data_IF_047536293285
#
_entry.id   IF_047536293285
#
_cell.length_a   1.000
_cell.length_b   1.000
_cell.length_c   1.000
_cell.angle_alpha   90.00
_cell.angle_beta   90.00
_cell.angle_gamma   90.00
#
_symmetry.space_group_name_H-M   'P 1'
#
loop_
_entity.id
_entity.type
_entity.pdbx_description
1 polymer ?
#
# COMPACT_ATOMS: atom_id res chain seq x y z
N UNK A 1 31.89 25.12 37.01
CA UNK A 1 31.24 25.87 36.05
C UNK A 1 30.66 25.26 35.07
N UNK A 2 29.12 25.04 34.23
CA UNK A 2 29.04 24.28 33.42
C UNK A 2 29.08 25.50 32.20
N UNK A 3 28.31 25.40 31.31
CA UNK A 3 27.17 24.23 30.34
C UNK A 3 27.20 23.68 29.01
N UNK A 4 26.77 22.82 28.12
CA UNK A 4 25.94 21.97 28.50
C UNK A 4 25.85 21.00 27.17
N UNK A 5 25.95 19.86 27.01
CA UNK A 5 26.02 18.68 25.84
C UNK A 5 24.70 19.03 24.94
N UNK A 6 24.36 19.23 23.86
CA UNK A 6 23.27 18.11 22.67
C UNK A 6 23.43 17.04 22.04
N UNK A 7 22.81 16.50 22.78
CA UNK A 7 22.84 14.81 22.11
C UNK A 7 21.37 14.70 22.95
N UNK A 8 20.03 14.89 22.55
CA UNK A 8 18.75 14.32 22.74
C UNK A 8 18.20 13.70 21.69
N UNK A 9 18.39 12.30 20.97
CA UNK A 9 17.93 11.43 20.01
C UNK A 9 17.20 10.56 20.54
N UNK A 10 15.95 10.84 19.68
CA UNK A 10 14.59 9.78 19.73
C UNK A 10 14.29 8.65 20.48
N UNK A 11 15.17 8.09 21.16
CA UNK A 11 14.77 7.38 22.72
C UNK A 11 13.95 7.60 23.64
N UNK A 12 14.22 9.23 23.97
CA UNK A 12 13.58 9.79 24.67
C UNK A 12 12.05 10.01 24.27
N UNK A 13 11.25 9.97 23.48
CA UNK A 13 10.23 10.22 22.46
C UNK A 13 9.11 8.86 22.86
N UNK A 14 10.08 7.55 22.33
CA UNK A 14 9.42 6.47 22.67
C UNK A 14 9.41 6.08 24.31
N UNK A 15 10.51 6.36 25.15
CA UNK A 15 10.45 5.89 26.50
C UNK A 15 9.30 7.25 27.28
N UNK A 16 9.03 8.35 26.41
CA UNK A 16 7.74 8.95 27.27
C UNK A 16 6.47 8.10 26.90
N UNK A 17 6.43 7.78 26.15
CA UNK A 17 4.77 7.15 25.78
C UNK A 17 4.77 5.98 26.19
N UNK A 18 6.47 4.90 27.29
CA UNK A 18 6.55 3.71 27.44
C UNK A 18 6.75 3.87 28.83
N UNK A 19 6.46 4.96 29.44
CA UNK A 19 6.99 4.67 31.06
C UNK A 19 5.79 3.61 31.83
N UNK A 20 6.12 2.70 32.14
CA UNK A 20 5.51 1.60 32.81
C UNK A 20 5.44 2.67 34.39
N UNK A 21 4.06 3.07 35.02
CA UNK A 21 3.57 3.30 35.77
C UNK A 21 4.04 1.89 37.01
N UNK A 22 4.65 2.60 37.66
CA UNK A 22 4.81 1.38 39.44
C UNK A 22 3.72 1.19 39.82
N UNK A 23 3.05 0.36 39.17
CA UNK A 23 1.65 0.08 39.92
C UNK A 23 1.07 -0.74 38.71
N UNK A 24 1.46 -2.23 38.67
CA UNK A 24 0.94 -3.19 37.70
C UNK A 24 -0.45 -3.70 38.06
N UNK A 25 -1.52 -3.05 37.25
CA UNK A 25 -2.85 -3.54 37.01
C UNK A 25 -2.91 -4.25 35.96
N UNK A 26 -3.08 -5.53 35.24
CA UNK A 26 -3.66 -6.00 34.40
C UNK A 26 -4.88 -5.46 33.22
N UNK A 27 -5.68 -4.72 34.20
CA UNK A 27 -6.83 -3.71 33.43
C UNK A 27 -6.35 -2.80 32.69
N UNK A 28 -5.52 -2.34 32.85
CA UNK A 28 -5.07 -1.21 31.71
C UNK A 28 -4.31 -1.36 30.43
N UNK A 29 -3.62 -2.86 30.33
CA UNK A 29 -3.54 -3.51 29.35
C UNK A 29 -4.77 -3.32 28.32
N UNK A 30 -5.76 -4.32 28.83
CA UNK A 30 -7.24 -4.43 28.25
C UNK A 30 -7.42 -3.04 27.90
N UNK A 31 -7.87 -2.31 28.78
CA UNK A 31 -8.52 -0.84 28.59
C UNK A 31 -7.97 -0.64 27.48
N UNK A 32 -6.64 -0.51 27.04
CA UNK A 32 -6.35 0.34 25.61
C UNK A 32 -6.45 -0.15 24.78
N UNK A 33 -6.51 -1.77 24.60
CA UNK A 33 -6.56 -3.04 23.61
C UNK A 33 -7.97 -2.40 23.09
N UNK A 34 -8.84 -2.74 24.31
CA UNK A 34 -10.23 -2.31 23.83
C UNK A 34 -10.86 -1.07 23.04
N UNK A 35 -10.32 -0.02 23.79
CA UNK A 35 -9.62 1.15 23.03
C UNK A 35 -9.20 0.97 21.87
N UNK A 36 -8.40 0.33 21.46
CA UNK A 36 -7.76 0.89 20.03
C UNK A 36 -8.69 -0.19 18.83
N UNK A 37 -9.68 -1.73 19.84
CA UNK A 37 -10.74 -2.36 18.94
C UNK A 37 -11.74 -1.54 18.79
N UNK A 38 -12.03 -0.72 19.25
CA UNK A 38 -13.72 -0.06 19.40
C UNK A 38 -13.54 0.78 18.30
N UNK A 39 -12.20 1.43 17.40
CA UNK A 39 -11.83 2.68 16.61
C UNK A 39 -12.17 1.80 15.08
N UNK A 40 -12.14 0.13 15.41
CA UNK A 40 -12.42 -0.49 13.84
C UNK A 40 -13.30 -0.82 13.42
N UNK A 41 -13.48 0.16 12.18
CA UNK A 41 -14.92 0.19 11.59
C UNK A 41 -14.61 -0.63 10.48
N UNK A 42 -15.12 -2.08 10.49
CA UNK A 42 -14.95 -3.10 9.17
C UNK A 42 -16.02 -2.67 8.08
N UNK A 43 -16.79 -1.63 8.26
CA UNK A 43 -18.16 -1.67 6.97
C UNK A 43 -17.58 -1.00 5.77
N UNK A 44 -16.68 -0.47 5.81
CA UNK A 44 -16.43 -0.16 4.12
C UNK A 44 -15.00 -1.09 3.73
N UNK A 45 -14.80 -2.18 3.97
CA UNK A 45 -14.52 -3.01 3.52
C UNK A 45 -15.46 -4.44 3.19
N UNK A 46 -15.56 -5.02 1.76
CA UNK A 46 -16.48 -5.97 1.97
C UNK A 46 -16.38 -7.21 2.32
N UNK A 47 -17.25 -7.78 2.64
CA UNK A 47 -17.23 -8.95 3.04
C UNK A 47 -16.58 -9.87 1.97
N UNK A 48 -15.69 -10.90 2.87
CA UNK A 48 -15.37 -12.16 2.05
C UNK A 48 -13.95 -11.68 1.56
N UNK A 49 -13.61 -12.02 0.04
CA UNK A 49 -12.74 -11.73 -0.56
C UNK A 49 -13.05 -10.81 -1.55
N UNK A 50 -11.81 -9.60 -2.03
CA UNK A 50 -12.14 -8.45 -2.68
C UNK A 50 -10.61 -8.03 -3.45
N UNK A 51 -10.81 -7.42 -4.51
CA UNK A 51 -9.92 -7.09 -5.22
C UNK A 51 -9.56 -5.25 -4.78
N UNK A 52 -8.31 -5.18 -4.36
CA UNK A 52 -7.86 -3.44 -3.99
C UNK A 52 -7.47 -3.06 -5.27
N UNK A 53 -8.57 -1.91 -5.98
CA UNK A 53 -8.20 -1.67 -7.06
C UNK A 53 -7.87 -0.23 -6.86
N UNK A 54 -7.07 0.14 -8.33
CA UNK A 54 -5.81 1.41 -8.50
C UNK A 54 -6.94 2.61 -8.78
N UNK A 55 -7.07 3.48 -8.77
CA UNK A 55 -7.49 4.86 -8.91
C UNK A 55 -7.08 5.38 -10.73
N UNK A 56 -5.52 4.53 -10.86
CA UNK A 56 -5.39 5.41 -11.91
C UNK A 56 -5.62 4.52 -13.09
N UNK A 57 -5.56 3.01 -13.36
CA UNK A 57 -5.67 2.36 -14.14
C UNK A 57 -6.48 1.11 -14.34
N UNK A 58 -6.97 0.80 -13.07
CA UNK A 58 -8.17 -0.67 -12.67
C UNK A 58 -7.39 -2.01 -12.30
N UNK A 59 -6.12 -1.31 -12.15
CA UNK A 59 -4.94 -2.74 -11.61
C UNK A 59 -5.05 -3.02 -10.28
N UNK A 60 -4.63 -4.14 -10.11
CA UNK A 60 -5.21 -4.54 -8.09
C UNK A 60 -4.02 -4.69 -7.61
N UNK A 61 -3.95 -4.76 -6.20
CA UNK A 61 -2.92 -4.97 -5.55
C UNK A 61 -2.41 -6.45 -5.67
N UNK A 62 -1.07 -6.55 -5.51
CA UNK A 62 -0.52 -8.20 -5.70
C UNK A 62 1.07 -8.06 -5.53
N UNK A 63 1.06 -9.26 -4.55
CA UNK A 63 2.53 -9.49 -4.54
C UNK A 63 3.35 -9.44 -5.90
N UNK A 64 4.77 -8.97 -5.74
CA UNK A 64 5.73 -8.98 -6.84
C UNK A 64 5.51 -10.52 -6.97
N UNK A 65 5.41 -10.41 -8.52
CA UNK A 65 6.11 -11.87 -9.26
C UNK A 65 5.35 -13.26 -8.58
N UNK A 66 4.25 -12.57 -7.74
CA UNK A 66 3.34 -14.20 -7.34
C UNK A 66 3.83 -14.45 -6.35
N UNK A 67 5.08 -13.85 -5.55
CA UNK A 67 5.92 -14.75 -4.63
C UNK A 67 5.22 -14.60 -3.19
N UNK A 68 4.74 -16.20 -2.75
CA UNK A 68 4.40 -16.18 -0.80
C UNK A 68 5.30 -15.65 -0.28
N UNK A 69 6.26 -15.13 -0.30
CA UNK A 69 7.21 -14.69 0.84
C UNK A 69 7.14 -13.60 1.13
N UNK A 70 7.61 -13.71 2.68
CA UNK A 70 7.67 -12.41 3.66
C UNK A 70 8.60 -11.14 2.89
N UNK A 71 8.36 -10.20 2.74
CA UNK A 71 9.10 -8.93 2.79
C UNK A 71 9.16 -8.50 0.75
N UNK A 72 8.21 -9.67 0.15
CA UNK A 72 8.26 -9.33 -1.27
C UNK A 72 6.79 -7.95 -1.16
N UNK A 73 7.71 -7.12 -2.38
CA UNK A 73 7.02 -5.69 -2.30
C UNK A 73 4.83 -5.96 -2.89
N UNK A 74 4.71 -5.25 -2.53
CA UNK A 74 3.39 -5.04 -3.29
C UNK A 74 3.53 -4.37 -4.52
N UNK A 75 2.52 -4.61 -5.46
CA UNK A 75 2.56 -3.81 -7.31
C UNK A 75 1.09 -4.08 -7.56
N UNK A 76 0.96 -3.00 -8.52
CA UNK A 76 -0.22 -3.16 -9.25
C UNK A 76 0.06 -4.38 -10.70
N UNK A 77 -1.32 -5.38 -11.02
CA UNK A 77 -0.91 -5.91 -11.63
C UNK A 77 -2.64 -5.84 -12.11
N UNK A 78 -2.65 -6.43 -13.80
CA UNK A 78 -3.83 -6.53 -14.83
C UNK A 78 -5.00 -7.46 -13.43
N UNK A 79 -6.08 -7.32 -13.37
CA UNK A 79 -6.96 -8.26 -12.49
C UNK A 79 -7.38 -9.02 -13.57
N UNK A 80 -6.83 -10.28 -12.61
CA UNK A 80 -7.49 -11.97 -13.19
C UNK A 80 -8.23 -12.51 -12.05
N UNK A 81 -9.14 -13.76 -13.27
CA UNK A 81 -10.03 -13.87 -12.63
C UNK A 81 -9.98 -15.76 -12.87
N UNK A 82 -10.75 -16.48 -11.94
CA UNK A 82 -10.60 -18.22 -11.91
C UNK A 82 -9.80 -18.01 -10.78
N UNK A 83 -8.90 -19.55 -11.01
CA UNK A 83 -7.51 -19.96 -10.15
C UNK A 83 -6.81 -19.21 -10.20
N UNK A 84 -6.30 -18.19 -11.15
CA UNK A 84 -5.18 -17.42 -11.23
C UNK A 84 -5.23 -15.96 -10.34
N UNK A 85 -6.32 -15.89 -9.81
CA UNK A 85 -6.83 -14.85 -8.76
C UNK A 85 -6.24 -14.79 -7.65
N UNK A 86 -6.32 -15.55 -6.76
CA UNK A 86 -6.15 -15.74 -5.84
C UNK A 86 -5.06 -14.99 -4.61
N UNK A 87 -4.06 -14.95 -5.68
CA UNK A 87 -2.79 -13.81 -5.10
C UNK A 87 -3.13 -12.53 -5.46
N UNK A 88 -4.52 -12.11 -6.14
CA UNK A 88 -5.40 -10.53 -5.89
C UNK A 88 -5.85 -10.28 -5.22
N UNK A 89 -6.53 -11.45 -4.42
CA UNK A 89 -7.65 -11.81 -3.96
C UNK A 89 -7.07 -11.29 -2.13
N UNK A 90 -7.67 -10.38 -1.62
CA UNK A 90 -7.89 -10.09 -0.17
C UNK A 90 -8.65 -10.13 0.81
N UNK A 91 -8.24 -10.17 2.07
CA UNK A 91 -9.56 -9.93 3.35
C UNK A 91 -9.18 -9.04 4.47
N UNK A 92 -10.37 -8.13 4.55
CA UNK A 92 -9.97 -7.64 6.29
C UNK A 92 -10.54 -8.33 7.63
N UNK A 93 -9.67 -8.32 8.51
CA UNK A 93 -9.81 -8.91 9.47
C UNK A 93 -9.26 -8.14 10.07
N UNK A 94 -10.16 -7.58 11.64
CA UNK A 94 -9.45 -7.09 12.99
C UNK A 94 -8.44 -5.99 12.68
N UNK A 95 -8.17 -4.94 11.36
CA UNK A 95 -7.21 -4.47 11.02
C UNK A 95 -6.33 -4.70 10.29
N UNK A 96 -6.33 -6.34 9.86
CA UNK A 96 -5.42 -6.83 9.13
C UNK A 96 -6.33 -7.11 7.54
N UNK A 97 -5.32 -6.60 6.68
CA UNK A 97 -5.74 -6.83 5.22
C UNK A 97 -4.48 -8.03 4.83
N UNK A 98 -5.50 -9.31 4.39
CA UNK A 98 -4.92 -10.72 4.32
C UNK A 98 -4.91 -11.36 2.83
N UNK A 99 -3.69 -11.60 2.06
CA UNK A 99 -3.47 -12.26 0.80
C UNK A 99 -4.43 -14.03 1.39
N UNK A 100 -5.48 -13.64 0.24
CA UNK A 100 -5.68 -15.12 -0.02
C UNK A 100 -4.80 -16.35 -0.42
N UNK A 101 -4.11 -15.77 -1.36
CA UNK A 101 -2.64 -17.55 -1.70
C UNK A 101 -2.04 -17.47 -0.75
N UNK A 102 -1.22 -16.33 -0.16
CA UNK A 102 -0.06 -16.36 0.65
C UNK A 102 -0.05 -16.86 2.03
N UNK A 103 -1.71 -16.34 2.77
CA UNK A 103 -2.18 -16.03 3.85
C UNK A 103 -1.25 -14.79 5.07
N UNK A 104 -0.71 -14.07 4.35
CA UNK A 104 0.24 -13.20 4.66
C UNK A 104 -0.71 -12.03 4.62
N UNK A 105 -0.18 -10.86 5.41
CA UNK A 105 -1.26 -9.09 5.53
C UNK A 105 0.11 -7.90 5.20
N UNK A 106 -0.89 -7.26 4.45
CA UNK A 106 -0.33 -6.30 4.03
C UNK A 106 0.86 -5.30 5.22
N UNK A 107 2.17 -5.55 4.88
CA UNK A 107 2.92 -4.57 5.61
C UNK A 107 3.84 -3.15 5.41
N UNK A 108 4.09 -2.53 6.05
CA UNK A 108 5.17 -1.35 5.32
C UNK A 108 6.49 -1.93 5.50
N UNK A 109 7.31 -1.66 4.26
CA UNK A 109 8.94 -3.00 4.40
C UNK A 109 9.67 -1.72 5.42
N UNK A 110 9.96 -2.59 6.57
CA UNK A 110 11.32 -2.56 7.07
C UNK A 110 10.32 -2.10 8.86
N UNK A 111 9.03 -1.70 8.59
CA UNK A 111 8.75 -1.63 10.60
C UNK A 111 8.88 0.18 10.20
N UNK A 112 9.48 1.20 9.02
CA UNK A 112 9.34 2.79 9.19
C UNK A 112 8.86 2.89 7.98
N UNK A 113 8.27 4.40 8.33
CA UNK A 113 7.82 5.35 7.62
C UNK A 113 9.46 6.06 7.17
N UNK A 114 9.60 6.41 5.54
CA UNK A 114 10.56 7.38 4.84
C UNK A 114 9.45 8.01 4.24
N UNK A 115 9.75 9.69 4.94
CA UNK A 115 8.91 10.61 4.56
C UNK A 115 9.62 11.43 3.26
N UNK A 116 10.57 10.79 2.66
CA UNK A 116 11.31 11.65 1.67
C UNK A 116 11.01 11.25 0.22
N UNK A 117 11.09 9.64 0.42
CA UNK A 117 11.33 8.68 -0.87
C UNK A 117 9.76 8.30 -1.38
N UNK A 118 8.29 8.26 -0.07
CA UNK A 118 7.89 7.30 -0.03
C UNK A 118 8.36 6.26 1.13
N UNK A 119 7.36 4.53 1.04
CA UNK A 119 7.89 3.62 1.73
C UNK A 119 7.07 2.71 0.92
N UNK A 120 7.66 1.43 0.36
CA UNK A 120 7.11 0.41 -0.16
C UNK A 120 6.25 -0.48 0.84
N UNK A 121 5.16 -0.91 0.26
CA UNK A 121 4.15 -2.07 0.76
C UNK A 121 5.13 -3.30 0.87
N UNK A 122 5.01 -4.23 1.47
CA UNK A 122 5.26 -5.49 1.28
C UNK A 122 4.17 -6.92 1.78
N UNK A 123 3.46 -7.44 1.55
CA UNK A 123 2.87 -8.55 1.99
C UNK A 123 4.14 -9.16 3.43
N UNK A 124 3.90 -9.74 4.48
CA UNK A 124 4.72 -10.29 5.46
C UNK A 124 3.76 -10.75 6.93
N UNK A 125 4.82 -11.88 7.20
CA UNK A 125 3.74 -12.78 8.58
C UNK A 125 2.56 -11.85 9.56
N UNK A 126 1.88 -11.96 10.04
CA UNK A 126 1.03 -11.29 10.44
C UNK A 126 1.70 -11.12 12.00
N UNK A 127 2.22 -10.09 12.41
CA UNK A 127 2.82 -9.74 13.80
C UNK A 127 1.67 -9.91 14.59
N UNK A 128 1.99 -10.31 16.20
CA UNK A 128 0.94 -9.94 17.53
C UNK A 128 0.36 -8.34 17.41
N UNK A 129 -0.47 -8.54 18.05
CA UNK A 129 -1.23 -7.16 17.82
C UNK A 129 -0.45 -5.72 18.74
N UNK A 130 0.48 -6.31 19.36
CA UNK A 130 1.00 -5.37 20.39
C UNK A 130 2.83 -4.74 19.24
N UNK A 131 2.88 -5.36 18.28
CA UNK A 131 4.07 -5.06 17.41
C UNK A 131 3.57 -5.24 15.48
N UNK A 132 2.30 -5.30 15.81
CA UNK A 132 1.04 -4.91 14.39
C UNK A 132 1.29 -3.60 14.17
N UNK A 133 1.75 -2.86 14.39
CA UNK A 133 1.52 -1.34 14.32
C UNK A 133 1.20 -0.64 12.80
N UNK A 134 2.39 -1.06 12.27
CA UNK A 134 3.05 -1.38 10.94
C UNK A 134 1.69 -1.83 9.68
N UNK A 135 0.97 -2.94 10.31
CA UNK A 135 0.35 -3.73 9.69
C UNK A 135 -1.49 -3.76 9.64
N UNK A 136 -1.89 -3.02 10.73
CA UNK A 136 -2.76 -2.18 11.24
C UNK A 136 -3.44 -1.36 10.03
N UNK A 137 -4.70 -1.58 9.97
CA UNK A 137 -5.20 -0.43 8.21
C UNK A 137 -6.51 0.18 8.57
N UNK A 138 -7.36 0.97 8.32
CA UNK A 138 -8.46 1.16 8.04
C UNK A 138 -8.80 1.98 6.47
N UNK A 139 -9.82 1.17 6.43
CA UNK A 139 -10.35 1.96 5.13
C UNK A 139 -11.37 3.29 5.15
N UNK A 140 -11.32 4.03 4.41
CA UNK A 140 -12.42 5.24 4.93
C UNK A 140 -13.46 5.50 3.75
N UNK A 141 -14.32 6.12 3.50
CA UNK A 141 -15.28 5.91 2.54
C UNK A 141 -15.29 6.68 1.87
N UNK A 142 -14.20 8.05 1.78
CA UNK A 142 -13.69 8.41 0.71
C UNK A 142 -12.68 7.87 -0.07
N UNK A 143 -12.14 6.65 0.07
CA UNK A 143 -11.51 5.54 -0.55
C UNK A 143 -10.12 5.89 -0.39
N UNK A 144 -10.13 6.33 0.64
CA UNK A 144 -8.56 6.19 1.63
C UNK A 144 -8.45 4.57 2.43
N UNK A 145 -7.02 4.32 2.20
CA UNK A 145 -6.78 3.01 3.31
C UNK A 145 -5.40 3.73 3.97
N UNK A 146 -5.56 3.79 5.23
CA UNK A 146 -4.60 4.86 6.14
C UNK A 146 -4.11 3.07 7.29
N UNK A 147 -2.91 3.68 7.56
CA UNK A 147 -2.77 2.79 9.19
C UNK A 147 -3.67 3.43 9.87
N UNK A 148 -3.75 2.41 11.06
CA UNK A 148 -4.65 2.25 12.39
C UNK A 148 -3.96 3.43 13.28
N UNK A 149 -2.53 3.07 13.00
CA UNK A 149 -1.75 4.00 14.13
C UNK A 149 -1.14 5.35 13.66
N UNK A 150 -1.40 5.80 12.16
CA UNK A 150 -1.41 7.13 12.07
C UNK A 150 -2.14 7.52 10.39
N UNK A 151 -3.39 8.04 10.69
CA UNK A 151 -4.16 8.11 9.90
C UNK A 151 -3.89 8.85 8.48
N UNK A 152 -2.72 9.90 8.83
CA UNK A 152 -2.30 10.85 7.96
C UNK A 152 -1.53 9.81 6.79
N UNK A 153 -1.05 8.94 6.97
CA UNK A 153 -0.26 7.63 5.76
C UNK A 153 -1.45 6.81 5.50
N UNK A 154 -1.37 7.46 4.41
CA UNK A 154 -2.50 6.04 3.58
C UNK A 154 -1.51 5.87 2.03
N UNK A 155 -1.98 4.27 1.76
CA UNK A 155 -1.74 3.73 0.68
C UNK A 155 -1.78 4.72 -0.74
N UNK A 156 -0.81 4.61 -1.86
CA UNK A 156 -0.53 5.69 -2.48
C UNK A 156 0.24 4.94 -3.94
N UNK A 157 -0.19 4.79 -4.92
CA UNK A 157 0.52 4.47 -6.45
C UNK A 157 1.68 5.17 -6.84
N UNK A 158 3.17 4.66 -6.09
CA UNK A 158 4.28 4.74 -6.65
C UNK A 158 4.15 5.04 -8.26
N UNK A 159 4.89 6.13 -8.48
CA UNK A 159 5.61 6.39 -10.12
C UNK A 159 5.17 7.99 -10.71
N UNK A 160 6.20 8.61 -10.99
CA UNK A 160 6.51 9.46 -11.78
C UNK A 160 6.59 9.45 -13.18
N UNK A 161 6.20 10.34 -13.84
CA UNK A 161 6.31 10.69 -15.46
C UNK A 161 5.14 9.27 -16.20
N UNK A 162 4.25 9.01 -15.52
CA UNK A 162 3.62 7.86 -15.95
C UNK A 162 3.60 6.28 -15.92
N UNK A 163 4.87 6.54 -15.40
CA UNK A 163 5.32 5.21 -14.97
C UNK A 163 3.99 4.48 -13.51
N UNK A 164 3.30 5.06 -13.02
CA UNK A 164 1.95 4.94 -11.98
C UNK A 164 1.13 4.05 -13.04
N UNK A 165 0.80 4.12 -14.22
CA UNK A 165 0.35 3.55 -15.31
C UNK A 165 0.20 2.24 -15.66
N UNK A 166 1.43 1.63 -15.00
CA UNK A 166 2.21 0.22 -16.23
C UNK A 166 1.86 -0.60 -14.88
N UNK A 167 2.10 -1.73 -15.53
CA UNK A 167 2.00 -3.42 -14.94
C UNK A 167 3.26 -2.87 -14.09
N UNK A 168 3.02 -3.50 -12.93
CA UNK A 168 4.12 -3.86 -11.72
C UNK A 168 4.67 -2.45 -11.13
N UNK A 169 3.86 -1.40 -11.48
CA UNK A 169 3.89 0.14 -10.18
C UNK A 169 3.39 -0.59 -9.17
N UNK A 170 4.98 -0.15 -8.26
CA UNK A 170 4.93 0.07 -6.87
C UNK A 170 3.86 0.55 -5.92
N UNK A 171 3.65 0.19 -4.89
CA UNK A 171 2.38 0.86 -3.88
C UNK A 171 3.42 1.00 -2.51
N UNK A 172 2.91 2.18 -2.49
CA UNK A 172 3.44 3.00 -1.45
C UNK A 172 2.90 3.30 -0.11
N UNK A 173 3.14 3.79 0.90
CA UNK A 173 3.29 4.41 1.89
C UNK A 173 3.00 5.94 1.93
N UNK A 174 2.40 6.73 2.09
CA UNK A 174 3.05 8.38 1.80
C UNK A 174 1.61 9.21 2.81
N UNK A 175 2.06 10.53 2.92
CA UNK A 175 0.98 11.52 3.42
C UNK A 175 -0.19 12.04 3.24
N UNK A 176 -1.14 11.86 3.26
CA UNK A 176 -2.36 12.08 2.36
C UNK A 176 -2.49 13.57 1.71
N UNK A 177 -1.58 14.40 1.87
CA UNK A 177 -1.92 15.75 2.13
C UNK A 177 -0.35 15.87 1.36
N UNK A 178 0.32 15.17 1.04
CA UNK A 178 2.05 15.06 0.86
C UNK A 178 2.18 16.89 0.23
N UNK A 179 1.55 17.58 -1.07
CA UNK A 179 2.13 18.66 -1.40
C UNK A 179 2.46 19.63 -0.23
N UNK A 180 1.67 19.65 0.78
CA UNK A 180 1.70 20.90 1.86
C UNK A 180 2.61 20.16 2.96
N UNK A 181 2.74 18.88 3.39
CA UNK A 181 4.21 18.59 4.00
C UNK A 181 5.20 18.93 3.30
N UNK A 182 5.43 18.90 2.17
CA UNK A 182 6.64 18.83 1.38
C UNK A 182 7.26 20.27 1.80
N UNK A 183 6.18 21.16 1.47
CA UNK A 183 6.30 22.70 1.74
C UNK A 183 6.90 23.23 2.85
N UNK A 184 5.93 22.20 3.73
CA UNK A 184 6.04 23.06 5.35
C UNK A 184 7.44 22.14 5.74
N UNK A 185 7.90 20.99 5.79
CA UNK A 185 9.01 20.50 6.13
C UNK A 185 10.67 21.07 5.20
N UNK A 186 10.29 22.14 3.61
CA UNK A 186 11.14 22.49 3.01
C UNK A 186 11.41 23.93 3.53
N UNK A 187 9.99 24.75 4.29
CA UNK A 187 10.10 25.73 4.54
C UNK A 187 11.12 26.10 5.91
N UNK A 188 10.87 24.96 6.97
CA UNK A 188 11.76 24.69 8.09
C UNK A 188 12.84 24.64 8.02
N UNK A 189 13.22 23.72 7.28
CA UNK A 189 14.68 23.52 6.76
C UNK A 189 15.49 24.95 6.10
N UNK A 190 14.29 25.35 5.41
CA UNK A 190 14.88 26.93 4.75
C UNK A 190 15.11 28.15 6.20
N UNK A 191 14.74 28.19 7.10
CA UNK A 191 14.16 29.06 8.55
C UNK A 191 15.20 28.71 9.17
N UNK A 192 15.99 27.36 9.26
CA UNK A 192 16.74 27.40 10.42
C UNK A 192 18.22 27.64 9.63
N UNK A 193 18.28 27.15 8.07
CA UNK A 193 19.80 27.88 7.62
C UNK A 193 19.43 29.82 7.73
N UNK A 194 18.75 30.43 7.77
CA UNK A 194 18.82 31.66 8.10
C UNK A 194 19.06 31.80 9.25
N UNK A 195 18.55 31.37 10.24
CA UNK A 195 19.03 31.37 11.64
C UNK A 195 20.56 31.01 11.91
N UNK A 196 20.88 30.33 11.61
CA UNK A 196 22.58 29.89 11.63
C UNK A 196 23.41 31.11 11.33
N UNK A 197 23.12 31.75 10.43
CA UNK A 197 23.98 32.45 9.42
C UNK A 197 24.08 34.33 9.77
N UNK A 198 24.39 34.15 10.98
CA UNK A 198 24.85 35.67 11.62
C UNK A 198 26.26 35.73 11.21
N UNK A 199 26.53 36.23 10.15
CA UNK A 199 27.47 37.66 10.14
C UNK A 199 28.03 37.23 8.36
N UNK A 200 28.02 38.20 7.74
CA UNK A 200 28.66 39.29 6.89
C UNK A 200 27.53 39.78 6.23
N UNK A 201 27.88 41.42 6.28
CA UNK A 201 26.83 42.04 5.22
C UNK A 201 27.52 42.59 3.97
N UNK A 202 27.15 42.43 2.96
CA UNK A 202 27.08 44.10 1.83
C UNK A 202 26.06 43.17 0.85
N UNK A 203 25.15 43.91 0.24
CA UNK A 203 25.17 44.27 -1.28
C UNK A 203 24.62 43.60 -2.59
N UNK A 204 23.57 43.47 -2.75
CA UNK A 204 23.28 44.10 -4.06
C UNK A 204 23.25 43.27 -5.60
N UNK A 205 22.07 42.34 -5.92
CA UNK A 205 21.82 42.77 -7.18
C UNK A 205 20.32 41.90 -7.40
N UNK A 206 19.79 42.61 -8.45
CA UNK A 206 18.35 41.98 -9.32
C UNK A 206 17.82 41.04 -9.11
N UNK A 207 16.32 40.47 -8.92
CA UNK A 207 15.58 39.91 -9.48
C UNK A 207 16.31 39.20 -11.23
N UNK A 208 15.79 38.24 -11.58
CA UNK A 208 15.80 37.65 -12.56
C UNK A 208 14.98 36.24 -12.79
N UNK A 209 14.16 36.50 -12.91
CA UNK A 209 13.06 34.95 -12.39
C UNK A 209 13.12 33.64 -13.29
N UNK A 210 13.59 32.50 -12.41
CA UNK A 210 13.27 31.51 -13.21
C UNK A 210 12.84 30.14 -11.67
N UNK A 211 11.19 30.92 -11.58
CA UNK A 211 10.94 29.96 -11.00
C UNK A 211 10.15 29.03 -11.82
N UNK A 212 11.00 28.13 -12.85
CA UNK A 212 10.38 27.11 -14.23
C UNK A 212 10.11 25.79 -14.00
N UNK A 213 8.49 25.47 -13.93
CA UNK A 213 8.74 24.20 -14.02
C UNK A 213 8.59 23.22 -12.77
N UNK A 214 7.22 22.96 -12.18
CA UNK A 214 7.17 22.17 -11.39
C UNK A 214 5.47 22.05 -10.98
N UNK A 215 4.98 22.31 -12.16
CA UNK A 215 3.24 22.44 -11.83
C UNK A 215 2.61 21.78 -12.94
N UNK A 216 2.56 20.40 -12.97
CA UNK A 216 2.13 19.38 -14.23
C UNK A 216 2.07 17.77 -13.62
N UNK A 217 0.79 18.28 -12.59
CA UNK A 217 0.76 16.88 -12.14
C UNK A 217 -0.89 17.39 -11.73
N UNK A 218 -1.34 16.00 -12.42
CA UNK A 218 -2.76 16.05 -12.10
C UNK A 218 -3.30 15.67 -10.98
N UNK A 219 -3.80 15.68 -10.33
CA UNK A 219 -4.75 16.35 -8.76
C UNK A 219 -3.74 14.82 -8.18
N UNK A 220 -2.95 15.23 -7.21
CA UNK A 220 -2.06 14.01 -6.88
C UNK A 220 -2.85 13.20 -5.85
N UNK A 221 -4.43 13.39 -5.37
CA UNK A 221 -4.51 12.79 -4.34
C UNK A 221 -5.91 11.75 -5.31
N UNK A 222 -5.91 11.74 -6.47
CA UNK A 222 -6.23 10.55 -7.09
C UNK A 222 -5.34 9.10 -6.83
N UNK A 223 -4.10 9.19 -6.85
CA UNK A 223 -3.32 7.57 -6.68
C UNK A 223 -3.53 7.62 -5.50
N UNK A 224 -4.42 8.07 -4.18
CA UNK A 224 -4.59 7.43 -2.63
C UNK A 224 -6.06 7.30 -2.46
N UNK A 225 -7.06 7.16 -3.68
CA UNK A 225 -8.17 6.93 -3.37
C UNK A 225 -8.94 5.22 -4.28
N UNK A 226 -8.67 4.26 -3.38
CA UNK A 226 -8.65 2.70 -3.58
C UNK A 226 -10.61 2.68 -4.28
N UNK A 227 -10.49 1.51 -4.53
CA UNK A 227 -12.25 1.06 -4.62
C UNK A 227 -11.76 -0.29 -4.28
N UNK A 228 -12.82 -0.74 -4.15
CA UNK A 228 -13.07 -2.26 -3.47
C UNK A 228 -14.10 -3.25 -4.70
N UNK A 229 -13.99 -4.05 -5.53
CA UNK A 229 -14.78 -5.63 -5.74
C UNK A 229 -14.54 -6.79 -5.16
N UNK A 230 -16.06 -7.39 -5.33
CA UNK A 230 -16.28 -8.58 -4.52
C UNK A 230 -15.57 -9.92 -5.31
N UNK A 231 -15.48 -10.41 -4.82
CA UNK A 231 -14.22 -11.58 -5.41
C UNK A 231 -15.47 -12.54 -6.26
N UNK A 232 -17.29 -11.83 -6.08
CA UNK A 232 -18.21 -12.48 -6.65
C UNK A 232 -18.99 -11.68 -7.52
N UNK A 233 -18.50 -10.52 -8.03
CA UNK A 233 -18.76 -9.46 -8.81
C UNK A 233 -18.09 -9.51 -10.16
N UNK A 234 -17.88 -10.73 -10.21
CA UNK A 234 -17.19 -11.08 -11.41
C UNK A 234 -17.70 -11.18 -12.67
N UNK A 235 -17.45 -10.62 -13.85
CA UNK A 235 -18.37 -10.62 -15.03
C UNK A 235 -19.02 -11.80 -15.52
N UNK A 236 -20.08 -12.28 -15.79
CA UNK A 236 -20.42 -13.46 -16.16
C UNK A 236 -19.64 -14.33 -18.05
N UNK A 237 -19.06 -14.60 -17.83
CA UNK A 237 -18.78 -15.05 -19.02
C UNK A 237 -20.09 -15.97 -19.42
N UNK A 238 -20.70 -15.27 -20.43
CA UNK A 238 -21.84 -15.40 -21.18
C UNK A 238 -20.77 -16.55 -22.37
N UNK A 239 -20.13 -17.77 -22.21
CA UNK A 239 -20.23 -18.76 -22.75
C UNK A 239 -21.26 -18.69 -24.37
N UNK A 240 -20.28 -18.30 -25.41
CA UNK A 240 -21.26 -18.32 -26.55
C UNK A 240 -21.85 -19.29 -26.62
N UNK A 241 -23.46 -19.53 -26.73
CA UNK A 241 -24.51 -21.19 -27.03
C UNK A 241 -23.64 -21.79 -27.88
N UNK A 242 -23.68 -23.23 -27.09
CA UNK A 242 -22.98 -24.39 -27.81
C UNK A 242 -23.74 -24.11 -29.24
N UNK A 243 -23.07 -24.07 -30.21
CA UNK A 243 -24.34 -24.64 -31.52
C UNK A 243 -24.37 -25.95 -31.40
N UNK A 244 -25.78 -26.09 -31.85
CA UNK A 244 -26.43 -27.14 -31.48
C UNK A 244 -26.24 -27.96 -32.57
N UNK A 245 -25.37 -27.84 -33.39
CA UNK A 245 -25.03 -28.88 -34.47
C UNK A 245 -23.63 -29.60 -33.97
N UNK A 246 -22.83 -29.12 -32.79
CA UNK A 246 -21.59 -29.68 -32.23
C UNK A 246 -21.19 -31.22 -32.48
N UNK A 247 -21.00 -31.86 -33.46
CA UNK A 247 -21.11 -33.30 -33.37
C UNK A 247 -19.69 -33.61 -33.22
N UNK A 248 -20.23 -34.33 -32.03
CA UNK A 248 -19.03 -35.15 -30.71
C UNK A 248 -17.89 -35.83 -31.82
N UNK A 249 -18.05 -36.43 -32.84
CA UNK A 249 -17.24 -37.27 -33.87
C UNK A 249 -16.38 -36.79 -34.74
N UNK A 250 -16.45 -35.38 -35.27
CA UNK A 250 -15.61 -34.88 -35.37
C UNK A 250 -14.06 -34.73 -35.01
N UNK A 251 -14.35 -34.71 -33.82
CA UNK A 251 -13.09 -34.68 -33.11
C UNK A 251 -12.25 -36.41 -32.94
N UNK A 252 -12.83 -37.40 -33.07
CA UNK A 252 -11.82 -38.63 -33.38
C UNK A 252 -11.43 -38.99 -34.33
N UNK A 253 -12.13 -38.09 -35.72
CA UNK A 253 -11.45 -38.66 -37.60
C UNK A 253 -10.41 -37.90 -37.33
N UNK A 254 -10.38 -36.47 -36.74
CA UNK A 254 -9.09 -35.30 -36.45
C UNK A 254 -8.02 -36.04 -36.08
N UNK A 255 -8.15 -36.94 -35.02
CA UNK A 255 -7.35 -37.43 -34.07
C UNK A 255 -6.57 -38.87 -35.05
N UNK A 256 -7.02 -39.52 -35.51
CA UNK A 256 -6.61 -40.65 -36.18
C UNK A 256 -5.54 -40.49 -37.38
N UNK A 257 -5.73 -39.26 -37.61
CA UNK A 257 -4.89 -38.93 -39.03
C UNK A 257 -3.18 -37.98 -38.81
N UNK A 258 -3.04 -38.19 -37.05
CA UNK A 258 -1.65 -37.78 -36.75
C UNK A 258 -0.77 -38.57 -36.23
N UNK A 259 -1.43 -40.25 -36.03
CA UNK A 259 -0.35 -40.97 -35.57
C UNK A 259 -0.02 -42.22 -36.24
N UNK A 260 0.17 -41.54 -37.72
CA UNK A 260 0.40 -43.18 -38.80
C UNK A 260 2.32 -43.03 -38.43
N UNK A 261 2.02 -44.18 -37.54
CA UNK A 261 3.39 -44.60 -37.27
C UNK A 261 3.48 -45.37 -38.24
N UNK A 262 3.98 -45.95 -39.06
CA UNK A 262 4.27 -47.37 -39.81
C UNK A 262 5.46 -48.13 -38.86
N UNK A 263 5.50 -49.47 -38.57
CA UNK A 263 6.06 -50.25 -37.69
C UNK A 263 6.21 -51.34 -38.81
N UNK A 264 6.88 -51.34 -40.01
CA UNK A 264 7.55 -52.21 -40.85
C UNK A 264 8.20 -53.56 -39.57
N UNK A 265 7.67 -54.74 -40.31
CA UNK A 265 8.14 -56.30 -39.68
C UNK A 265 9.83 -56.47 -40.95
#
# INVERSE_FOLDING_TARGET
MSKHNYHKSLEDFFTSILRPSKNGNKNDSERKENVSNSKIDDSVFPKGWFYIKSPINGGVLEPQSLSLNSGVKIVLSTQRFGFDADTQLWRYENGFIINKESGKVLDIKGDRIRKVHGTHLCQNDRKSLQNAGYQRWIGHVDGYISLLSDDRYVLHVGGHFGHEKNEGAYVLVHHKEHNNFIKDELTKIKGDVKNGSRKHKKNGSKDDGKNGCLTMFGSENSKQRWQFESEHEKPVLISPPIPKDYNYNDYIDAGNKVNGIAIQQ
#
